data_IF_632114355865
#
_entry.id   IF_632114355865
#
_cell.length_a   1.000
_cell.length_b   1.000
_cell.length_c   1.000
_cell.angle_alpha   90.00
_cell.angle_beta   90.00
_cell.angle_gamma   90.00
#
_symmetry.space_group_name_H-M   'P 1'
#
loop_
_entity.id
_entity.type
_entity.pdbx_description
1 polymer ?
#
# COMPACT_ATOMS: atom_id res chain seq x y z
N UNK A 1 30.23 0.22 34.09
CA UNK A 1 28.65 0.45 34.00
C UNK A 1 28.63 0.50 32.93
N UNK A 2 27.61 -0.72 32.47
CA UNK A 2 27.13 -1.12 31.40
C UNK A 2 26.27 -0.43 30.59
N UNK A 3 26.74 0.05 29.03
CA UNK A 3 25.68 0.77 28.07
C UNK A 3 24.17 0.07 28.08
N UNK A 4 23.10 0.77 28.15
CA UNK A 4 22.29 0.16 28.13
C UNK A 4 21.83 -0.37 27.30
N UNK A 5 21.30 -1.32 26.51
CA UNK A 5 20.77 -2.00 25.80
C UNK A 5 20.05 -1.57 24.75
N UNK A 6 19.51 -1.08 23.46
CA UNK A 6 19.02 -0.32 22.71
C UNK A 6 17.47 -1.53 22.88
N UNK A 7 16.34 -0.97 23.57
CA UNK A 7 15.43 -1.98 23.67
C UNK A 7 14.36 -1.60 22.48
N UNK A 8 14.73 -2.88 21.56
CA UNK A 8 13.62 -2.97 20.66
C UNK A 8 12.14 -2.80 20.76
N UNK A 9 11.77 -1.57 20.44
CA UNK A 9 10.61 -1.20 21.16
C UNK A 9 9.06 -1.79 19.82
N UNK A 10 8.66 -3.03 19.96
CA UNK A 10 7.98 -3.58 19.92
C UNK A 10 7.52 -2.81 18.60
N UNK A 11 6.71 -1.92 19.24
CA UNK A 11 5.50 -0.93 17.97
C UNK A 11 6.32 -0.23 17.22
N UNK A 12 7.47 -0.25 17.07
CA UNK A 12 8.41 0.56 16.03
C UNK A 12 8.61 -0.25 14.57
N UNK A 13 8.63 -1.70 15.47
CA UNK A 13 8.71 -2.78 14.56
C UNK A 13 7.69 -2.92 13.28
N UNK A 14 6.56 -2.92 13.92
CA UNK A 14 5.34 -3.57 13.62
C UNK A 14 4.82 -1.97 12.52
N UNK A 15 5.09 -1.10 12.93
CA UNK A 15 4.73 0.22 12.09
C UNK A 15 5.81 -0.26 11.08
N UNK A 16 7.11 -0.38 11.11
CA UNK A 16 7.96 0.05 9.66
C UNK A 16 8.10 -1.05 9.23
N UNK A 17 7.05 -2.25 9.68
CA UNK A 17 6.79 -3.89 8.79
C UNK A 17 5.46 -3.09 7.65
N UNK A 18 4.42 -2.33 8.10
CA UNK A 18 3.41 -1.52 7.40
C UNK A 18 3.99 -1.09 6.51
N UNK A 19 4.64 0.28 7.03
CA UNK A 19 5.46 0.87 6.18
C UNK A 19 6.12 0.11 4.78
N UNK A 20 7.34 -0.79 4.93
CA UNK A 20 7.57 -1.51 4.03
C UNK A 20 6.84 -2.41 2.96
N UNK A 21 5.89 -3.07 3.50
CA UNK A 21 4.63 -3.63 2.77
C UNK A 21 4.42 -2.66 1.96
N UNK A 22 3.79 -1.40 2.32
CA UNK A 22 3.06 -0.53 1.34
C UNK A 22 4.26 -0.02 0.21
N UNK A 23 5.44 -0.14 1.09
CA UNK A 23 6.51 -0.10 -0.11
C UNK A 23 6.59 -1.32 -1.62
N UNK A 24 6.55 -2.25 -0.88
CA UNK A 24 6.42 -3.58 -1.50
C UNK A 24 5.33 -3.26 -2.51
N UNK A 25 3.99 -3.09 -1.93
CA UNK A 25 2.87 -3.16 -2.96
C UNK A 25 2.82 -1.95 -4.01
N UNK A 26 3.47 -1.12 -3.54
CA UNK A 26 3.70 0.35 -4.83
C UNK A 26 4.47 -0.31 -5.95
N UNK A 27 5.78 -1.32 -5.29
CA UNK A 27 6.86 -1.33 -6.71
C UNK A 27 6.10 -2.42 -7.31
N UNK A 28 5.58 -2.98 -6.85
CA UNK A 28 5.08 -4.52 -7.49
C UNK A 28 3.23 -3.97 -8.28
N UNK A 29 2.93 -3.17 -7.76
CA UNK A 29 1.56 -2.08 -8.83
C UNK A 29 2.51 -1.27 -9.62
N UNK A 30 4.19 -0.75 -9.40
CA UNK A 30 4.64 -0.33 -10.80
C UNK A 30 4.57 -1.10 -11.72
N UNK A 31 5.20 -2.52 -11.20
CA UNK A 31 5.90 -3.95 -11.71
C UNK A 31 4.28 -3.77 -12.83
N UNK A 32 3.42 -4.52 -12.38
CA UNK A 32 1.73 -5.39 -13.11
C UNK A 32 1.41 -3.95 -14.07
N UNK A 33 1.47 -2.83 -13.46
CA UNK A 33 0.66 -1.60 -14.20
C UNK A 33 1.54 -0.60 -15.46
N UNK A 34 2.63 -0.98 -15.29
CA UNK A 34 3.82 -0.17 -16.29
C UNK A 34 5.05 -1.40 -16.66
N UNK A 35 5.87 -2.40 -16.36
CA UNK A 35 6.98 -2.91 -16.74
C UNK A 35 6.45 -4.37 -17.65
N UNK A 36 5.09 -4.77 -16.98
CA UNK A 36 4.80 -6.19 -17.28
C UNK A 36 4.18 -5.57 -18.87
N UNK A 37 3.25 -4.75 -18.82
CA UNK A 37 2.72 -4.45 -19.97
C UNK A 37 3.56 -3.71 -21.01
N UNK A 38 4.60 -2.63 -20.33
CA UNK A 38 5.46 -2.60 -21.70
C UNK A 38 6.18 -3.33 -22.48
N UNK A 39 7.23 -4.70 -21.64
CA UNK A 39 7.82 -5.58 -21.90
C UNK A 39 6.50 -6.50 -23.05
N UNK A 40 5.69 -7.06 -22.34
CA UNK A 40 4.69 -7.55 -22.98
C UNK A 40 4.67 -7.05 -24.55
N UNK A 41 4.00 -5.23 -24.68
CA UNK A 41 4.06 -5.04 -26.14
C UNK A 41 5.31 -4.55 -27.15
N UNK A 42 6.61 -4.85 -26.42
CA UNK A 42 7.93 -4.33 -26.72
C UNK A 42 8.10 -6.09 -27.55
N UNK A 43 8.08 -6.91 -26.62
CA UNK A 43 7.62 -8.80 -27.34
C UNK A 43 7.04 -9.47 -28.56
N UNK A 44 5.82 -8.30 -28.45
CA UNK A 44 4.87 -8.53 -29.53
C UNK A 44 4.53 -7.64 -31.11
N UNK A 45 5.37 -6.51 -30.47
CA UNK A 45 5.34 -5.36 -31.61
C UNK A 45 4.50 -4.46 -31.25
N UNK A 46 3.90 -4.30 -30.35
CA UNK A 46 2.49 -3.59 -30.50
C UNK A 46 2.79 -2.11 -29.60
N UNK A 47 1.72 -1.32 -29.85
CA UNK A 47 2.36 0.30 -29.28
C UNK A 47 2.66 0.17 -27.48
N UNK A 48 3.81 0.97 -27.80
CA UNK A 48 4.45 0.52 -25.76
C UNK A 48 3.48 1.13 -24.78
N UNK A 49 2.67 2.03 -25.16
CA UNK A 49 1.41 2.38 -24.26
C UNK A 49 0.30 1.96 -24.25
N UNK A 50 -0.15 1.07 -25.07
CA UNK A 50 -1.67 0.30 -25.47
C UNK A 50 -2.33 -0.39 -23.84
N UNK A 51 -1.40 -0.82 -23.32
CA UNK A 51 -1.50 -2.21 -22.03
C UNK A 51 -1.27 -1.03 -20.73
N UNK A 52 -0.88 0.37 -20.87
CA UNK A 52 -0.83 0.88 -19.93
C UNK A 52 -1.88 1.56 -18.79
N UNK A 53 -2.01 1.22 -17.37
CA UNK A 53 -3.09 1.66 -16.53
C UNK A 53 -2.16 2.84 -15.99
N UNK A 54 -3.50 4.11 -16.36
CA UNK A 54 -2.24 5.10 -15.76
C UNK A 54 -3.46 5.53 -14.40
N UNK A 55 -2.83 5.43 -13.39
CA UNK A 55 -3.00 5.38 -12.16
C UNK A 55 -1.67 6.72 -10.96
N UNK A 56 -2.30 6.72 -10.22
CA UNK A 56 -1.28 7.43 -9.22
C UNK A 56 -1.25 7.08 -7.64
N UNK A 57 -2.02 5.81 -7.22
CA UNK A 57 -2.20 4.56 -6.10
C UNK A 57 -0.96 4.49 -5.74
N UNK A 58 -0.01 3.87 -6.46
CA UNK A 58 1.57 3.77 -6.29
C UNK A 58 2.03 5.07 -5.32
N UNK A 59 1.73 6.16 -5.84
CA UNK A 59 2.57 7.42 -5.16
C UNK A 59 1.41 7.51 -3.83
N UNK A 60 0.23 7.66 -3.96
CA UNK A 60 -0.30 7.18 -2.37
C UNK A 60 0.02 5.91 -1.45
N UNK A 61 0.43 4.85 -2.17
CA UNK A 61 0.51 3.96 -0.99
C UNK A 61 2.15 4.65 -0.66
N UNK A 62 3.42 4.97 -1.18
CA UNK A 62 4.66 5.26 -0.90
C UNK A 62 4.73 6.87 0.60
N UNK A 63 3.51 7.45 -0.21
CA UNK A 63 3.24 8.79 0.91
C UNK A 63 2.66 7.82 2.55
N UNK A 64 2.00 7.21 1.98
CA UNK A 64 1.46 6.47 3.19
C UNK A 64 2.74 5.92 4.39
N UNK A 65 3.69 5.15 3.63
CA UNK A 65 4.21 3.97 3.79
C UNK A 65 5.33 5.43 4.90
N UNK A 66 6.33 6.78 3.76
CA UNK A 66 6.55 7.08 4.27
C UNK A 66 6.29 7.70 5.93
N UNK A 67 4.98 8.07 5.82
CA UNK A 67 4.16 8.58 6.54
C UNK A 67 4.14 8.05 8.20
N UNK A 68 3.85 6.72 8.06
CA UNK A 68 4.41 5.43 8.87
C UNK A 68 5.70 5.79 9.52
N UNK A 69 6.55 6.14 8.51
CA UNK A 69 8.49 6.01 9.24
C UNK A 69 8.39 7.47 10.01
N UNK A 70 8.26 8.51 9.17
CA UNK A 70 8.54 10.21 9.35
C UNK A 70 7.64 10.42 10.68
N UNK A 71 6.11 9.84 10.61
CA UNK A 71 5.40 10.10 11.60
C UNK A 71 5.09 11.77 11.74
N UNK A 72 5.26 12.42 10.88
CA UNK A 72 4.76 13.84 10.73
C UNK A 72 2.75 14.13 11.63
N UNK A 73 2.76 15.01 12.10
CA UNK A 73 1.33 15.15 12.73
C UNK A 73 0.23 14.86 12.54
N UNK A 74 0.13 15.18 10.63
CA UNK A 74 -1.52 14.46 9.96
C UNK A 74 -0.82 12.83 10.13
N UNK A 75 -0.26 12.41 10.15
CA UNK A 75 -0.23 10.64 9.40
C UNK A 75 -1.48 9.51 10.30
N UNK A 76 -1.73 10.12 11.20
CA UNK A 76 -3.05 8.85 11.75
C UNK A 76 -4.10 9.70 11.23
N UNK A 77 -4.45 10.55 10.70
CA UNK A 77 -5.67 11.12 9.38
C UNK A 77 -5.42 10.59 8.88
N UNK A 78 -3.97 10.42 7.99
CA UNK A 78 -3.63 10.37 6.57
C UNK A 78 -4.02 8.60 6.45
N UNK A 79 -3.30 8.11 7.66
CA UNK A 79 -3.83 6.49 7.77
C UNK A 79 -5.03 5.92 7.68
N UNK A 80 -6.01 7.05 8.31
CA UNK A 80 -7.51 6.17 8.55
C UNK A 80 -8.38 6.80 7.18
N UNK A 81 -7.74 8.29 6.63
CA UNK A 81 -9.06 8.70 5.28
C UNK A 81 -8.26 7.48 4.21
N UNK A 82 -7.22 7.62 4.24
CA UNK A 82 -6.56 6.46 2.88
C UNK A 82 -7.12 4.89 3.19
N UNK A 83 -7.17 4.56 4.42
CA UNK A 83 -7.31 3.42 4.55
C UNK A 83 -9.13 3.43 4.24
N UNK A 84 -9.87 3.86 4.29
CA UNK A 84 -11.18 3.42 4.07
C UNK A 84 -11.64 3.73 2.89
N UNK A 85 -11.20 5.06 2.07
CA UNK A 85 -10.96 5.33 1.00
C UNK A 85 -10.78 4.11 0.02
N UNK A 86 -9.70 3.36 0.08
CA UNK A 86 -9.09 2.12 -0.69
C UNK A 86 -10.01 0.91 -0.18
N UNK A 87 -10.14 0.59 0.89
CA UNK A 87 -11.24 -0.34 1.60
C UNK A 87 -12.42 -0.14 0.33
N UNK A 88 -12.71 0.74 0.52
CA UNK A 88 -14.49 1.69 0.01
C UNK A 88 -14.13 0.95 -1.76
N UNK A 89 -13.23 1.54 -2.37
CA UNK A 89 -12.79 1.53 -3.92
C UNK A 89 -12.24 0.28 -4.00
N UNK A 90 -11.80 -1.04 -3.36
CA UNK A 90 -11.23 -2.14 -3.64
C UNK A 90 -12.58 -3.15 -3.49
N UNK A 91 -13.21 -2.86 -2.37
CA UNK A 91 -14.50 -3.95 -1.84
C UNK A 91 -15.93 -3.18 -3.36
N UNK A 92 -15.72 -2.03 -3.62
CA UNK A 92 -16.07 -1.91 -4.93
C UNK A 92 -16.27 -2.57 -6.25
N UNK A 93 -14.64 -2.55 -6.53
CA UNK A 93 -13.81 -3.18 -7.22
C UNK A 93 -14.10 -4.79 -7.59
N UNK A 94 -13.98 -5.54 -6.25
CA UNK A 94 -14.49 -6.75 -6.06
C UNK A 94 -15.81 -6.79 -6.46
N UNK A 95 -16.49 -6.17 -5.83
CA UNK A 95 -18.44 -6.66 -6.22
C UNK A 95 -18.40 -6.95 -7.69
N UNK A 96 -18.19 -5.71 -8.18
CA UNK A 96 -17.90 -5.71 -9.94
C UNK A 96 -17.01 -6.83 -10.58
N UNK A 97 -16.11 -7.49 -10.34
CA UNK A 97 -15.51 -8.56 -10.51
C UNK A 97 -16.00 -9.88 -10.32
N UNK A 98 -16.43 -10.04 -9.56
CA UNK A 98 -17.81 -11.27 -8.80
C UNK A 98 -18.28 -11.40 -9.84
N UNK A 99 -19.36 -10.56 -10.26
CA UNK A 99 -20.15 -10.49 -10.91
C UNK A 99 -20.19 -10.88 -12.10
N UNK A 100 -19.48 -11.05 -12.53
CA UNK A 100 -18.56 -11.38 -14.15
C UNK A 100 -17.24 -11.57 -14.04
N UNK A 101 -16.57 -12.73 -13.77
CA UNK A 101 -15.24 -12.70 -13.28
C UNK A 101 -14.73 -13.37 -15.02
N UNK A 102 -13.54 -12.13 -15.31
CA UNK A 102 -12.29 -12.90 -16.08
C UNK A 102 -10.98 -13.42 -15.77
N UNK A 103 -10.26 -14.01 -15.87
CA UNK A 103 -9.19 -15.00 -15.38
C UNK A 103 -7.82 -14.80 -16.06
N UNK A 104 -8.21 -14.28 -17.28
CA UNK A 104 -6.66 -13.75 -17.76
C UNK A 104 -6.01 -13.28 -17.30
N UNK A 105 -4.82 -13.38 -17.90
CA UNK A 105 -3.49 -13.09 -17.28
C UNK A 105 -3.69 -11.39 -16.38
N UNK A 106 -3.96 -10.66 -16.97
CA UNK A 106 -4.19 -9.38 -16.68
C UNK A 106 -4.73 -9.07 -15.33
N UNK A 107 -5.70 -9.73 -16.02
CA UNK A 107 -7.10 -9.84 -14.69
C UNK A 107 -6.96 -10.46 -13.19
N UNK A 108 -6.11 -11.79 -14.05
CA UNK A 108 -5.77 -12.70 -12.08
C UNK A 108 -4.51 -11.44 -11.68
N UNK A 109 -3.30 -10.99 -12.67
CA UNK A 109 -2.89 -10.02 -11.56
C UNK A 109 -2.76 -8.86 -10.74
N UNK A 110 -4.28 -8.51 -11.77
CA UNK A 110 -4.95 -7.18 -10.91
C UNK A 110 -5.57 -7.72 -9.51
N UNK A 111 -6.20 -8.81 -9.75
CA UNK A 111 -6.54 -9.32 -8.52
C UNK A 111 -5.93 -9.89 -7.48
N UNK A 112 -4.47 -10.17 -7.85
CA UNK A 112 -3.76 -10.73 -6.73
C UNK A 112 -3.23 -9.56 -5.89
N UNK A 113 -3.05 -8.51 -6.90
CA UNK A 113 -2.57 -7.21 -6.42
C UNK A 113 -3.56 -6.27 -5.46
N UNK A 114 -4.75 -6.40 -6.01
CA UNK A 114 -5.73 -5.69 -5.21
C UNK A 114 -6.23 -6.87 -3.89
N UNK A 115 -6.13 -7.76 -4.02
CA UNK A 115 -6.28 -8.75 -2.55
C UNK A 115 -5.10 -8.36 -1.58
N UNK A 116 -4.14 -8.32 -1.94
CA UNK A 116 -2.83 -7.88 -0.80
C UNK A 116 -2.74 -6.41 -0.68
N UNK A 117 -3.43 -5.14 -1.74
CA UNK A 117 -3.61 -3.86 -1.23
C UNK A 117 -4.70 -3.68 -0.08
N UNK A 118 -6.33 -4.55 -0.52
CA UNK A 118 -7.03 -4.67 0.99
C UNK A 118 -6.63 -4.91 2.04
N UNK A 119 -5.54 -6.11 2.14
CA UNK A 119 -5.37 -6.64 3.48
C UNK A 119 -4.73 -6.12 4.08
N UNK A 120 -3.57 -5.03 3.31
CA UNK A 120 -2.31 -3.86 4.07
C UNK A 120 -3.25 -2.93 4.48
N UNK A 121 -4.45 -2.31 3.75
CA UNK A 121 -5.23 -1.43 4.00
C UNK A 121 -6.42 -1.66 5.57
N UNK A 122 -6.68 -2.87 5.54
CA UNK A 122 -6.99 -3.42 6.67
C UNK A 122 -6.06 -3.15 8.02
N UNK A 123 -4.79 -4.02 7.58
CA UNK A 123 -4.26 -4.01 8.61
C UNK A 123 -3.57 -2.67 9.21
N UNK A 124 -3.44 -1.60 8.38
CA UNK A 124 -3.08 -0.27 8.64
C UNK A 124 -4.47 0.76 9.19
N UNK A 125 -5.90 0.61 9.19
CA UNK A 125 -6.82 0.89 9.59
C UNK A 125 -6.87 0.22 11.08
N UNK A 126 -7.01 -0.97 11.14
CA UNK A 126 -7.33 -1.88 12.44
C UNK A 126 -6.14 -1.36 13.79
N UNK A 127 -4.74 -1.59 12.82
CA UNK A 127 -3.48 -0.42 13.60
C UNK A 127 -3.97 0.92 14.13
N UNK A 128 -4.14 1.60 13.58
CA UNK A 128 -4.77 2.79 13.59
C UNK A 128 -5.61 2.81 14.75
N UNK A 129 -6.74 1.94 14.34
CA UNK A 129 -8.01 2.32 15.67
C UNK A 129 -7.87 1.86 16.65
N UNK A 130 -6.96 0.34 16.90
CA UNK A 130 -6.44 -0.54 18.31
C UNK A 130 -5.37 0.08 18.73
N UNK A 131 -4.12 1.18 18.46
CA UNK A 131 -3.39 1.59 18.80
C UNK A 131 -3.28 2.79 18.08
N UNK A 132 -3.60 4.06 18.76
CA UNK A 132 -3.66 4.87 18.03
C UNK A 132 -2.39 5.79 18.15
N UNK A 133 -1.82 6.03 19.57
CA UNK A 133 -0.34 6.62 19.70
C UNK A 133 0.66 5.47 19.05
N UNK A 134 0.50 4.67 18.50
CA UNK A 134 1.38 4.37 17.50
C UNK A 134 1.79 4.94 15.93
N UNK A 135 0.96 5.71 15.83
CA UNK A 135 0.77 6.66 14.86
C UNK A 135 0.46 7.88 14.43
N UNK A 136 0.54 8.67 15.57
CA UNK A 136 0.04 9.81 16.35
C UNK A 136 1.98 10.40 16.15
N UNK A 137 2.08 11.59 15.97
CA UNK A 137 3.66 12.11 16.22
C UNK A 137 4.36 12.19 17.73
N UNK A 138 5.37 12.20 17.70
CA UNK A 138 5.69 12.38 19.36
C UNK A 138 5.88 13.68 19.64
N UNK A 139 4.71 13.46 20.23
CA UNK A 139 4.47 15.18 21.16
C UNK A 139 6.01 15.92 22.02
N UNK A 140 6.75 15.36 22.34
CA UNK A 140 7.81 15.77 22.72
C UNK A 140 9.43 16.18 22.13
N UNK A 141 8.99 15.76 20.56
CA UNK A 141 9.84 16.82 19.89
C UNK A 141 9.55 18.58 19.59
N UNK A 142 9.92 19.09 20.76
CA UNK A 142 10.38 20.33 20.76
C UNK A 142 12.23 20.99 21.02
#
# INVERSE_FOLDING_TARGET
MAPARPSFQPAAGWTAFLAHFLFILAAWTVFIKYLLPVGFALAYGEPWSRHIYWDAWPIIHVWVGWALLARPWYTYRLAIAVSLLEIVIICSLFARFLADPDWSTWRTNWFVNKVFVLSCFILVLVTALARPGSLKADTNAK
#
